data_IF_201152729200
#
_entry.id   IF_201152729200
#
_cell.length_a   1.000
_cell.length_b   1.000
_cell.length_c   1.000
_cell.angle_alpha   90.00
_cell.angle_beta   90.00
_cell.angle_gamma   90.00
#
_symmetry.space_group_name_H-M   'P 1'
#
loop_
_entity.id
_entity.type
_entity.pdbx_description
1 polymer ?
#
# COMPACT_ATOMS: atom_id res chain seq x y z
N UNK A 1 19.35 17.75 -2.31
CA UNK A 1 18.56 17.62 -2.33
C UNK A 1 17.89 17.42 -2.67
N UNK A 2 17.61 17.15 -2.61
CA UNK A 2 16.91 17.12 -2.13
C UNK A 2 16.57 16.01 -3.18
N UNK A 3 16.48 16.36 -3.26
CA UNK A 3 16.40 15.17 -4.06
C UNK A 3 14.88 14.47 -4.00
N UNK A 4 13.73 15.86 -3.51
CA UNK A 4 12.34 14.73 -3.71
C UNK A 4 11.75 15.38 -5.19
N UNK A 5 11.48 14.11 -5.76
CA UNK A 5 10.96 14.36 -6.80
C UNK A 5 9.09 14.74 -7.16
N UNK A 6 8.62 14.97 -5.61
CA UNK A 6 7.35 15.15 -5.22
C UNK A 6 6.47 14.04 -6.06
N UNK A 7 7.11 12.70 -6.22
CA UNK A 7 6.43 11.40 -6.26
C UNK A 7 5.55 10.81 -4.95
N UNK A 8 4.73 9.56 -5.13
CA UNK A 8 4.47 8.93 -4.11
C UNK A 8 3.63 7.57 -4.75
N UNK A 9 3.69 6.51 -3.65
CA UNK A 9 2.79 5.40 -4.47
C UNK A 9 1.59 5.83 -3.68
N UNK A 10 0.09 4.80 -3.92
CA UNK A 10 -1.15 4.76 -3.38
C UNK A 10 -1.02 3.39 -3.45
N UNK A 11 -2.11 3.16 -2.79
CA UNK A 11 -2.15 1.78 -3.17
C UNK A 11 -4.36 1.80 -2.99
N UNK A 12 -4.34 0.30 -3.23
CA UNK A 12 -5.55 -0.23 -2.97
C UNK A 12 -5.83 -1.69 -2.13
N UNK A 13 -5.19 -1.08 -0.50
CA UNK A 13 -5.10 -2.11 0.26
C UNK A 13 -6.33 -2.39 0.75
N UNK A 14 -7.06 -1.10 1.25
CA UNK A 14 -7.92 -0.78 1.65
C UNK A 14 -9.45 -1.51 1.25
N UNK A 15 -9.28 -1.67 -0.12
CA UNK A 15 -10.23 -2.54 -1.10
C UNK A 15 -10.21 -3.53 -1.26
N UNK A 16 -8.87 -4.52 -1.22
CA UNK A 16 -8.42 -5.86 -1.44
C UNK A 16 -8.66 -6.47 0.05
N UNK A 17 -9.04 -5.45 0.79
CA UNK A 17 -8.98 -6.25 2.37
C UNK A 17 -10.24 -5.71 2.79
N UNK A 18 -11.51 -5.26 2.39
CA UNK A 18 -12.57 -5.34 2.74
C UNK A 18 -13.54 -5.99 1.99
N UNK A 19 -12.74 -6.23 0.51
CA UNK A 19 -13.93 -7.46 -0.43
C UNK A 19 -13.54 -8.70 0.18
N UNK A 20 -12.49 -8.90 1.29
CA UNK A 20 -12.11 -10.12 2.35
C UNK A 20 -12.94 -10.19 3.19
N UNK A 21 -13.43 -9.14 3.44
CA UNK A 21 -14.11 -9.12 4.64
C UNK A 21 -12.95 -9.55 6.12
N UNK A 22 -11.90 -8.52 6.00
CA UNK A 22 -10.75 -8.73 7.03
C UNK A 22 -10.93 -7.31 7.69
N UNK A 23 -10.41 -7.76 9.01
CA UNK A 23 -9.91 -6.69 9.72
C UNK A 23 -8.74 -6.36 9.26
N UNK A 24 -7.97 -4.61 9.53
CA UNK A 24 -6.69 -4.17 9.86
C UNK A 24 -5.83 -5.42 10.63
N UNK A 25 -6.43 -5.67 11.97
CA UNK A 25 -5.33 -6.40 12.43
C UNK A 25 -5.30 -7.88 11.90
N UNK A 26 -6.16 -8.10 11.00
CA UNK A 26 -6.19 -10.03 10.76
C UNK A 26 -5.25 -9.79 9.27
N UNK A 27 -5.08 -8.52 8.61
CA UNK A 27 -4.48 -8.60 7.17
C UNK A 27 -3.00 -8.30 8.47
N UNK A 28 -3.02 -6.97 9.27
CA UNK A 28 -1.66 -7.24 9.74
C UNK A 28 -0.66 -8.58 10.16
N UNK A 29 -1.53 -9.43 11.04
CA UNK A 29 -1.14 -10.58 11.20
C UNK A 29 -0.43 -11.45 10.22
N UNK A 30 -1.51 -11.48 9.03
CA UNK A 30 -0.90 -12.47 7.58
C UNK A 30 -0.01 -11.51 7.24
N UNK A 31 0.36 -10.74 6.83
CA UNK A 31 1.84 -10.24 6.55
C UNK A 31 2.63 -9.88 7.57
N UNK A 32 2.69 -10.04 8.66
CA UNK A 32 3.66 -9.58 10.03
C UNK A 32 3.96 -8.31 10.00
N UNK A 33 3.04 -7.38 10.06
CA UNK A 33 3.43 -5.96 10.78
C UNK A 33 2.20 -5.82 11.58
N UNK A 34 2.37 -4.39 11.91
CA UNK A 34 1.59 -4.13 13.48
C UNK A 34 0.14 -3.61 12.42
N UNK A 35 -0.78 -3.75 13.11
CA UNK A 35 -2.35 -3.17 12.96
C UNK A 35 -1.97 -1.24 12.45
N UNK A 36 -1.33 -0.54 13.04
CA UNK A 36 -1.33 0.73 13.08
C UNK A 36 -0.10 0.67 11.67
N UNK A 37 0.73 -0.05 11.21
CA UNK A 37 1.23 -0.15 9.61
C UNK A 37 0.07 0.06 8.45
N UNK A 38 -0.69 -1.17 8.95
CA UNK A 38 -1.83 -1.08 7.86
C UNK A 38 -2.62 -0.11 7.75
N UNK A 39 -2.90 0.20 8.92
CA UNK A 39 -3.89 2.04 9.02
C UNK A 39 -3.30 3.16 8.47
N UNK A 40 -1.76 3.03 8.51
CA UNK A 40 -1.77 4.76 7.94
C UNK A 40 -0.96 4.20 6.65
N UNK A 41 -0.95 2.73 6.01
CA UNK A 41 -0.99 2.79 4.57
C UNK A 41 -1.96 2.80 3.74
N UNK A 42 -2.63 2.43 4.37
CA UNK A 42 -4.44 2.80 3.94
C UNK A 42 -4.97 4.30 3.63
N UNK A 43 -4.22 4.73 4.53
CA UNK A 43 -4.70 6.18 4.23
C UNK A 43 -3.31 7.05 3.30
N UNK A 44 -2.50 5.72 2.95
CA UNK A 44 -1.76 6.65 1.80
C UNK A 44 -0.86 7.66 2.37
N UNK A 45 -0.16 7.29 3.76
CA UNK A 45 0.77 8.60 4.64
C UNK A 45 1.85 7.25 5.05
N UNK A 46 2.03 6.13 3.99
CA UNK A 46 3.08 5.40 4.44
C UNK A 46 3.65 4.40 3.46
N UNK A 47 4.78 4.59 2.91
CA UNK A 47 5.06 4.02 1.77
C UNK A 47 5.99 2.23 2.15
N UNK A 48 5.11 1.24 1.60
CA UNK A 48 5.93 0.28 2.31
C UNK A 48 7.06 -0.35 1.86
N UNK A 49 7.71 -0.88 2.29
CA UNK A 49 8.82 -1.47 1.97
C UNK A 49 8.77 -1.99 0.76
N UNK A 50 9.47 -2.27 -0.53
CA UNK A 50 9.21 -2.98 -1.56
C UNK A 50 9.29 -4.57 -0.95
N UNK A 51 9.89 -5.07 0.02
CA UNK A 51 9.39 -6.85 0.56
C UNK A 51 8.20 -6.51 1.14
N UNK A 52 7.42 -5.46 1.90
CA UNK A 52 6.08 -6.03 2.28
C UNK A 52 5.21 -5.49 1.02
N UNK A 53 5.67 -4.79 0.50
CA UNK A 53 4.49 -4.63 -0.49
C UNK A 53 4.40 -6.05 -1.34
N UNK A 54 5.47 -6.50 -1.19
CA UNK A 54 5.53 -7.71 -2.58
C UNK A 54 4.75 -8.85 -1.77
N UNK A 55 4.56 -8.81 -0.26
CA UNK A 55 3.81 -9.45 0.41
C UNK A 55 2.47 -9.67 0.52
N UNK A 56 2.09 -8.20 0.68
CA UNK A 56 0.66 -8.14 0.73
C UNK A 56 0.25 -8.51 -0.69
N UNK A 57 0.99 -8.37 -1.69
CA UNK A 57 -0.16 -8.40 -3.22
C UNK A 57 0.45 -9.94 -3.35
N UNK A 58 0.92 -10.87 -2.68
CA UNK A 58 1.54 -12.50 -2.59
C UNK A 58 -0.11 -13.14 -1.78
N UNK A 59 -0.07 -12.40 -0.58
CA UNK A 59 -1.26 -12.50 0.07
C UNK A 59 -2.64 -12.42 -0.32
N UNK A 60 -2.75 -11.02 -1.60
CA UNK A 60 -3.81 -11.46 -2.28
C UNK A 60 -4.35 -12.05 -3.56
N UNK A 61 -2.62 -12.32 -3.80
CA UNK A 61 -2.53 -13.59 -5.00
C UNK A 61 -2.73 -12.57 -6.29
N UNK A 62 -2.15 -11.38 -6.56
CA UNK A 62 -2.45 -10.31 -7.06
C UNK A 62 -0.87 -9.87 -7.83
N UNK A 63 -0.45 -9.15 -8.91
CA UNK A 63 0.67 -8.73 -9.31
C UNK A 63 0.30 -7.34 -8.34
N UNK A 64 1.96 -7.02 -8.02
CA UNK A 64 1.87 -6.06 -7.10
C UNK A 64 1.33 -4.46 -7.92
N UNK A 65 1.17 -4.29 -9.39
CA UNK A 65 0.93 -3.47 -9.76
C UNK A 65 -0.60 -3.31 -10.17
N UNK A 66 -1.28 -4.44 -9.55
CA UNK A 66 -2.96 -4.13 -9.36
C UNK A 66 -3.10 -3.19 -7.72
N UNK A 67 -2.07 -3.29 -6.85
CA UNK A 67 -2.36 -2.98 -5.74
C UNK A 67 -1.91 -1.62 -5.05
N UNK A 68 -1.03 -1.78 -5.83
CA UNK A 68 0.31 -0.31 -5.61
C UNK A 68 0.62 0.80 -6.97
N UNK A 69 0.18 1.86 -6.94
CA UNK A 69 0.77 2.41 -7.77
C UNK A 69 1.48 3.78 -7.71
N UNK A 70 2.08 3.89 -8.77
CA UNK A 70 3.39 4.93 -8.45
C UNK A 70 2.78 6.29 -9.25
N UNK A 71 2.71 7.22 -8.22
CA UNK A 71 2.30 8.86 -8.89
C UNK A 71 3.03 9.72 -9.13
N UNK A 72 3.34 10.44 -10.09
CA UNK A 72 3.83 11.32 -10.27
C UNK A 72 3.50 12.55 -9.78
N UNK A 73 4.45 13.52 -9.41
CA UNK A 73 3.52 15.03 -9.34
C UNK A 73 2.88 15.70 -10.08
N UNK A 74 3.55 15.73 -11.23
CA UNK A 74 3.41 16.09 -12.80
C UNK A 74 2.16 15.57 -13.28
N UNK A 75 1.83 14.44 -13.12
CA UNK A 75 0.77 13.86 -13.74
C UNK A 75 -0.49 14.52 -13.05
N UNK A 76 -0.65 15.23 -11.55
CA UNK A 76 -1.72 15.67 -11.05
C UNK A 76 -2.15 17.63 -11.42
N UNK A 77 -1.01 18.18 -12.08
CA UNK A 77 -0.71 19.10 -12.33
C UNK A 77 -1.57 19.61 -14.04
N UNK A 78 -2.53 18.95 -14.65
CA UNK A 78 -3.35 19.78 -15.62
C UNK A 78 -4.38 20.12 -15.28
#
# INVERSE_FOLDING_TARGET
MKGDFGDSVVNKVYEYRVLRRMSQKELADAVGVSKQTIFVMEKNNYSPSLVLALRIANYFEVDINEIFFYVRKDETND
#
